data_IF_597262031100
#
_entry.id   IF_597262031100
#
_cell.length_a   1.000
_cell.length_b   1.000
_cell.length_c   1.000
_cell.angle_alpha   90.00
_cell.angle_beta   90.00
_cell.angle_gamma   90.00
#
_symmetry.space_group_name_H-M   'P 1'
#
loop_
_entity.id
_entity.type
_entity.pdbx_description
1 polymer ?
#
# COMPACT_ATOMS: atom_id res chain seq x y z
N UNK A 1 1.24 -0.76 -9.09
CA UNK A 1 -0.24 -1.65 -9.35
C UNK A 1 -0.77 -2.70 -7.67
N UNK A 2 -1.47 -2.36 -7.09
CA UNK A 2 -1.17 -3.39 -6.13
C UNK A 2 -1.21 -5.10 -5.70
N UNK A 3 -0.53 -5.87 -5.42
CA UNK A 3 -0.88 -7.07 -5.70
C UNK A 3 -1.44 -8.05 -5.52
N UNK A 4 -2.47 -7.09 -4.43
CA UNK A 4 -3.87 -7.57 -4.10
C UNK A 4 -4.95 -7.69 -4.97
N UNK A 5 -4.75 -6.57 -6.17
CA UNK A 5 -5.50 -6.91 -7.02
C UNK A 5 -5.79 -7.94 -8.10
N UNK A 6 -4.63 -8.74 -7.77
CA UNK A 6 -4.49 -9.85 -8.78
C UNK A 6 -4.56 -11.22 -7.92
N UNK A 7 -4.85 -11.18 -6.34
CA UNK A 7 -4.92 -12.30 -5.49
C UNK A 7 -5.84 -13.25 -5.71
N UNK A 8 -5.64 -14.38 -6.13
CA UNK A 8 -7.25 -14.91 -6.56
C UNK A 8 -7.79 -15.75 -5.52
N UNK A 9 -6.85 -15.97 -4.03
CA UNK A 9 -7.19 -16.40 -2.91
C UNK A 9 -8.02 -14.87 -2.02
N UNK A 10 -7.79 -13.76 -2.42
CA UNK A 10 -8.06 -12.99 -1.58
C UNK A 10 -9.51 -12.44 -2.01
N UNK A 11 -9.99 -12.62 -3.89
CA UNK A 11 -11.12 -12.12 -4.37
C UNK A 11 -11.75 -13.71 -3.85
N UNK A 12 -11.46 -15.01 -3.88
CA UNK A 12 -11.91 -16.03 -3.58
C UNK A 12 -12.50 -16.34 -2.14
N UNK A 13 -11.85 -15.47 -0.84
CA UNK A 13 -12.48 -15.10 0.24
C UNK A 13 -13.83 -14.54 0.03
N UNK A 14 -13.61 -13.59 -0.49
CA UNK A 14 -14.49 -12.69 -1.09
C UNK A 14 -15.93 -13.44 -0.78
N UNK A 15 -16.21 -13.77 -2.19
CA UNK A 15 -16.88 -14.02 -2.93
C UNK A 15 -17.77 -15.99 -2.13
N UNK A 16 -16.74 -16.70 -0.93
CA UNK A 16 -17.35 -17.61 -0.35
C UNK A 16 -17.87 -17.57 1.23
N UNK A 17 -17.79 -16.09 1.46
CA UNK A 17 -18.30 -15.29 2.62
C UNK A 17 -19.97 -14.84 1.99
N UNK A 18 -19.99 -14.07 0.86
CA UNK A 18 -21.32 -14.03 0.50
C UNK A 18 -22.26 -15.11 -0.02
N UNK A 19 -21.53 -16.23 -0.45
CA UNK A 19 -22.17 -17.79 -0.59
C UNK A 19 -22.45 -18.04 1.20
N UNK A 20 -21.31 -18.56 2.10
CA UNK A 20 -22.14 -18.50 3.09
C UNK A 20 -22.42 -17.62 3.75
N UNK A 21 -22.83 -16.37 3.58
CA UNK A 21 -24.22 -15.82 4.39
C UNK A 21 -25.38 -15.71 3.69
N UNK A 22 -25.28 -15.87 2.51
CA UNK A 22 -26.99 -16.24 1.89
C UNK A 22 -27.38 -17.75 2.18
N UNK A 23 -26.10 -18.65 2.36
CA UNK A 23 -26.45 -20.01 3.09
C UNK A 23 -26.94 -20.21 4.46
N UNK A 24 -26.42 -18.52 4.86
CA UNK A 24 -26.72 -18.65 6.48
C UNK A 24 -28.00 -18.11 7.17
N UNK A 25 -28.59 -16.88 5.99
CA UNK A 25 -29.59 -16.27 6.30
C UNK A 25 -31.19 -17.53 5.14
N UNK A 26 -31.20 -17.95 4.71
CA UNK A 26 -31.91 -19.33 4.18
C UNK A 26 -32.97 -19.86 5.16
N UNK A 27 -34.17 -19.37 5.28
CA UNK A 27 -34.68 -20.49 6.33
C UNK A 27 -34.53 -21.92 6.17
N UNK A 28 -33.94 -22.10 4.91
CA UNK A 28 -33.84 -23.80 4.64
C UNK A 28 -32.61 -24.05 4.98
N UNK A 29 -31.57 -23.42 5.45
CA UNK A 29 -30.11 -24.07 5.60
C UNK A 29 -30.18 -24.76 7.47
N UNK A 30 -31.23 -24.47 7.97
CA UNK A 30 -31.30 -25.36 9.71
C UNK A 30 -32.03 -26.47 9.63
N UNK A 31 -32.34 -27.18 8.94
CA UNK A 31 -33.28 -28.24 8.43
C UNK A 31 -32.99 -29.28 7.58
N UNK A 32 -31.86 -29.59 6.58
CA UNK A 32 -31.75 -30.51 5.96
C UNK A 32 -29.39 -30.79 5.86
N UNK A 33 -29.32 -32.06 6.12
CA UNK A 33 -28.30 -32.34 5.85
C UNK A 33 -27.20 -32.34 5.10
N UNK A 34 -28.14 -31.67 3.76
CA UNK A 34 -27.28 -31.36 2.22
C UNK A 34 -27.03 -29.71 2.63
N UNK A 35 -27.83 -29.03 3.44
CA UNK A 35 -27.49 -27.48 3.43
C UNK A 35 -26.67 -27.56 4.47
N UNK A 36 -26.39 -28.68 5.85
CA UNK A 36 -25.22 -28.38 6.91
C UNK A 36 -23.75 -29.00 5.73
N UNK A 37 -23.72 -30.04 4.93
CA UNK A 37 -22.78 -30.37 4.25
C UNK A 37 -22.06 -28.92 3.18
N UNK A 38 -23.15 -28.45 2.58
CA UNK A 38 -22.72 -27.42 1.80
C UNK A 38 -21.91 -26.45 2.49
N UNK A 39 -22.56 -26.24 3.62
CA UNK A 39 -21.42 -25.12 5.04
C UNK A 39 -20.19 -25.69 5.06
N UNK A 40 -20.05 -26.30 5.33
CA UNK A 40 -19.10 -26.93 5.70
C UNK A 40 -18.42 -26.80 5.10
N UNK A 41 -18.76 -27.36 3.63
CA UNK A 41 -17.67 -27.49 2.52
C UNK A 41 -17.73 -25.96 2.01
N UNK A 42 -18.24 -24.98 1.82
CA UNK A 42 -17.53 -23.67 2.07
C UNK A 42 -16.86 -23.12 3.08
N UNK A 43 -16.89 -23.54 4.83
CA UNK A 43 -16.54 -23.20 5.65
C UNK A 43 -14.75 -23.69 4.76
N UNK A 44 -14.74 -25.08 4.69
CA UNK A 44 -13.38 -25.73 4.31
C UNK A 44 -12.83 -24.62 3.00
N UNK A 45 -13.39 -23.89 2.30
CA UNK A 45 -12.53 -23.64 0.85
C UNK A 45 -12.40 -21.95 1.49
N UNK A 46 -13.10 -21.60 1.99
CA UNK A 46 -12.62 -20.25 2.87
C UNK A 46 -11.21 -20.52 3.48
N UNK A 47 -11.38 -21.63 4.65
CA UNK A 47 -9.94 -21.57 5.43
C UNK A 47 -8.71 -21.89 4.41
N UNK A 48 -8.81 -23.00 3.21
CA UNK A 48 -8.28 -23.52 2.37
C UNK A 48 -7.71 -21.42 1.57
N UNK A 49 -8.48 -21.29 0.84
CA UNK A 49 -7.95 -19.62 0.33
C UNK A 49 -7.39 -19.03 1.53
N UNK A 50 -7.91 -18.99 3.24
CA UNK A 50 -7.04 -18.19 3.54
C UNK A 50 -5.60 -18.32 3.95
N UNK A 51 -5.25 -19.93 3.96
CA UNK A 51 -4.09 -20.56 4.08
C UNK A 51 -3.45 -20.13 2.97
N UNK A 52 -4.03 -20.21 1.66
CA UNK A 52 -3.49 -19.98 0.30
C UNK A 52 -3.12 -17.72 0.19
N UNK A 53 -3.92 -17.07 0.57
CA UNK A 53 -3.17 -15.88 1.15
C UNK A 53 -2.50 -15.62 2.07
N UNK A 54 -1.89 -16.28 3.09
CA UNK A 54 -1.13 -15.94 3.97
C UNK A 54 0.29 -16.28 3.61
N UNK A 55 0.56 -17.32 2.32
CA UNK A 55 1.46 -17.12 1.61
C UNK A 55 1.69 -16.07 0.70
N UNK A 56 0.81 -16.19 -0.02
CA UNK A 56 0.96 -14.26 -0.61
C UNK A 56 1.51 -13.34 0.08
N UNK A 57 1.07 -12.99 1.39
CA UNK A 57 1.04 -11.89 2.08
C UNK A 57 2.43 -12.08 2.90
N UNK A 58 3.06 -13.44 3.02
CA UNK A 58 4.38 -13.44 3.05
C UNK A 58 5.37 -13.32 1.78
N UNK A 59 4.80 -13.63 0.66
CA UNK A 59 5.96 -13.33 -0.27
C UNK A 59 5.72 -11.87 -1.11
N UNK A 60 5.00 -11.40 -0.70
CA UNK A 60 4.52 -10.03 -1.75
C UNK A 60 4.62 -8.81 -0.80
N UNK A 61 3.88 -8.92 0.78
CA UNK A 61 3.42 -7.44 1.91
C UNK A 61 4.49 -7.96 2.41
N UNK A 62 4.84 -8.86 3.28
CA UNK A 62 5.94 -8.53 4.23
C UNK A 62 7.49 -7.76 3.76
N UNK A 63 8.10 -8.30 2.52
CA UNK A 63 8.88 -7.27 2.28
C UNK A 63 9.08 -5.95 2.40
N UNK A 64 7.71 -5.90 1.65
CA UNK A 64 7.30 -4.30 1.12
C UNK A 64 6.84 -3.17 2.77
N UNK A 65 5.94 -3.99 3.85
CA UNK A 65 6.05 -3.58 4.81
C UNK A 65 6.96 -3.33 5.77
N UNK A 66 8.00 -4.41 5.81
CA UNK A 66 9.38 -4.56 6.31
C UNK A 66 9.92 -3.43 6.02
N UNK A 67 10.26 -2.86 4.40
CA UNK A 67 11.22 -1.45 3.57
C UNK A 67 10.36 -0.64 4.56
N UNK A 68 8.88 -0.35 5.09
CA UNK A 68 8.18 0.96 5.58
C UNK A 68 7.79 1.14 6.75
N UNK A 69 8.40 -0.29 7.57
CA UNK A 69 8.27 0.14 8.91
C UNK A 69 7.12 -0.67 9.87
N UNK A 70 6.12 -1.37 8.66
CA UNK A 70 4.62 -1.55 9.36
C UNK A 70 4.78 -2.88 9.30
N UNK A 71 5.53 -3.70 9.95
CA UNK A 71 5.45 -4.84 9.81
C UNK A 71 4.13 -5.36 11.31
N UNK A 72 4.33 -4.84 12.09
CA UNK A 72 3.23 -4.89 13.35
C UNK A 72 2.02 -4.28 12.65
N UNK A 73 1.64 -3.98 12.43
CA UNK A 73 0.13 -3.45 11.75
C UNK A 73 0.12 -4.82 10.77
N UNK A 74 1.09 -5.40 10.10
CA UNK A 74 0.57 -6.79 9.13
C UNK A 74 0.86 -7.60 9.68
N UNK A 75 1.49 -7.99 11.29
CA UNK A 75 1.11 -8.78 11.95
C UNK A 75 0.02 -8.97 12.64
N UNK A 76 -0.73 -7.91 12.83
CA UNK A 76 -1.69 -8.07 13.75
C UNK A 76 -3.04 -8.44 12.67
N UNK A 77 -3.15 -8.25 11.30
CA UNK A 77 -3.55 -8.80 10.28
C UNK A 77 -3.39 -9.87 10.00
N UNK A 78 -2.63 -10.88 9.93
CA UNK A 78 -1.79 -12.23 9.78
C UNK A 78 -2.76 -12.95 10.96
N UNK A 79 -2.57 -12.51 12.45
CA UNK A 79 -3.30 -13.06 13.29
C UNK A 79 -4.90 -12.84 13.25
N UNK A 80 -5.45 -11.87 12.72
CA UNK A 80 -6.69 -12.33 12.51
C UNK A 80 -7.15 -13.69 11.46
N UNK A 81 -6.55 -13.59 10.25
CA UNK A 81 -6.60 -14.42 9.20
C UNK A 81 -5.89 -15.85 9.96
N UNK A 82 -5.16 -16.10 10.99
CA UNK A 82 -5.04 -17.19 11.54
C UNK A 82 -6.51 -17.84 12.10
N UNK A 83 -7.15 -17.18 12.76
CA UNK A 83 -7.93 -17.12 14.11
C UNK A 83 -8.92 -17.84 12.86
N UNK A 84 -9.27 -17.26 11.67
CA UNK A 84 -10.51 -17.89 10.82
C UNK A 84 -9.87 -18.83 10.27
N UNK A 85 -8.68 -19.13 9.67
CA UNK A 85 -8.10 -20.67 9.37
C UNK A 85 -8.41 -21.80 10.52
N UNK A 86 -8.62 -21.33 11.99
CA UNK A 86 -8.55 -22.08 13.38
C UNK A 86 -10.21 -22.45 12.95
N UNK A 87 -11.17 -21.46 13.20
CA UNK A 87 -12.59 -21.66 12.99
C UNK A 87 -12.82 -22.46 11.67
N UNK A 88 -12.78 -22.31 10.52
CA UNK A 88 -12.90 -22.59 9.38
C UNK A 88 -12.31 -24.31 9.45
N UNK A 89 -11.25 -24.82 10.57
CA UNK A 89 -10.54 -26.50 10.42
C UNK A 89 -11.31 -26.98 11.54
N UNK A 90 -12.15 -26.24 12.57
CA UNK A 90 -13.35 -26.62 13.56
C UNK A 90 -11.71 -26.66 15.09
N UNK A 91 -10.82 -25.60 14.91
CA UNK A 91 -10.06 -26.06 16.06
C UNK A 91 -10.21 -24.68 16.93
N UNK A 92 -10.84 -23.94 16.70
CA UNK A 92 -11.26 -22.80 17.29
C UNK A 92 -11.79 -23.20 18.70
N UNK A 93 -11.63 -22.79 20.12
CA UNK A 93 -11.77 -22.46 21.15
C UNK A 93 -12.06 -21.19 21.56
N UNK A 94 -13.04 -20.71 22.18
CA UNK A 94 -14.17 -21.28 22.30
C UNK A 94 -14.65 -21.36 21.21
N UNK A 95 -15.88 -22.65 20.64
CA UNK A 95 -16.83 -22.53 19.67
C UNK A 95 -17.01 -21.51 18.73
N UNK A 96 -16.83 -21.04 17.94
CA UNK A 96 -17.64 -19.84 17.21
C UNK A 96 -18.89 -20.50 16.19
N UNK A 97 -19.97 -19.26 15.96
CA UNK A 97 -20.92 -19.69 15.32
C UNK A 97 -20.40 -18.74 13.89
N UNK A 98 -21.22 -19.85 12.50
CA UNK A 98 -21.06 -19.40 11.24
C UNK A 98 -21.44 -17.64 11.10
N UNK A 99 -22.56 -16.95 12.03
CA UNK A 99 -22.48 -15.48 11.89
C UNK A 99 -20.80 -15.14 12.61
N UNK A 100 -20.10 -15.63 13.44
CA UNK A 100 -18.86 -15.05 14.17
C UNK A 100 -17.92 -15.18 13.11
N UNK A 101 -18.12 -15.92 12.46
CA UNK A 101 -17.41 -16.24 11.42
C UNK A 101 -17.40 -15.43 10.07
N UNK A 102 -18.60 -15.17 9.74
CA UNK A 102 -18.81 -13.87 8.53
C UNK A 102 -18.44 -12.90 9.28
N UNK A 103 -18.97 -11.90 10.68
CA UNK A 103 -18.36 -11.16 11.58
C UNK A 103 -16.76 -11.03 11.20
N UNK A 104 -15.76 -12.34 11.75
CA UNK A 104 -14.77 -12.03 11.43
C UNK A 104 -13.83 -11.47 9.62
N UNK A 105 -14.50 -12.33 9.05
CA UNK A 105 -14.17 -12.74 7.53
C UNK A 105 -14.11 -10.68 7.68
N UNK A 106 -15.67 -10.47 7.61
CA UNK A 106 -15.78 -8.82 7.27
C UNK A 106 -14.65 -7.53 7.94
N UNK A 107 -14.70 -8.09 9.31
CA UNK A 107 -13.61 -7.21 9.64
C UNK A 107 -11.68 -7.50 9.38
N UNK A 108 -11.73 -8.73 9.60
CA UNK A 108 -10.44 -8.56 9.06
C UNK A 108 -10.00 -8.00 7.41
N UNK A 109 -11.07 -8.58 6.65
CA UNK A 109 -10.64 -7.50 5.46
C UNK A 109 -10.73 -6.11 5.21
N UNK A 110 -11.34 -5.54 6.14
CA UNK A 110 -11.26 -3.98 6.62
C UNK A 110 -10.48 -3.57 7.26
N UNK A 111 -9.66 -4.40 8.19
CA UNK A 111 -8.22 -4.28 8.60
C UNK A 111 -7.16 -4.19 7.49
N UNK A 112 -7.39 -5.25 6.84
CA UNK A 112 -6.35 -5.89 5.51
C UNK A 112 -6.72 -4.49 4.89
N UNK A 113 -7.44 -3.87 4.20
CA UNK A 113 -7.80 -2.67 3.27
C UNK A 113 -6.88 -1.39 3.63
N UNK A 114 -7.50 -1.34 5.20
CA UNK A 114 -6.66 -0.33 5.70
C UNK A 114 -5.13 -0.34 5.59
N UNK A 115 -4.71 -1.43 6.46
CA UNK A 115 -3.04 -1.73 6.37
C UNK A 115 -2.67 -1.59 5.16
N UNK A 116 -2.99 -2.19 3.83
CA UNK A 116 -2.66 -1.92 2.63
C UNK A 116 -2.19 -0.35 2.14
N UNK A 117 -3.41 0.54 2.62
CA UNK A 117 -3.60 1.78 2.45
C UNK A 117 -2.47 2.56 3.17
N UNK A 118 -1.84 1.99 4.55
CA UNK A 118 -0.61 2.37 5.62
C UNK A 118 0.65 2.29 4.87
N UNK A 119 0.62 0.64 4.19
CA UNK A 119 1.89 0.90 3.33
C UNK A 119 2.01 1.06 2.39
N UNK A 120 0.91 1.32 1.26
CA UNK A 120 1.08 2.67 0.18
C UNK A 120 1.59 4.25 0.85
N UNK A 121 1.00 4.07 1.81
CA UNK A 121 1.10 5.73 1.66
C UNK A 121 2.65 5.89 2.40
N UNK A 122 2.92 5.02 3.09
CA UNK A 122 4.42 5.10 3.71
C UNK A 122 5.65 4.77 2.96
N UNK A 123 5.12 3.76 1.60
CA UNK A 123 6.01 3.77 0.37
C UNK A 123 5.95 5.03 -0.34
N UNK A 124 4.76 5.89 -0.75
CA UNK A 124 4.48 6.73 -1.50
C UNK A 124 5.87 8.43 -0.55
N UNK A 125 5.63 8.23 0.89
CA UNK A 125 6.53 9.03 1.64
C UNK A 125 7.92 8.91 1.59
N UNK A 126 8.45 7.52 1.33
CA UNK A 126 9.43 7.07 1.27
C UNK A 126 10.12 7.98 -0.33
N UNK A 127 9.70 7.18 -1.52
CA UNK A 127 9.67 7.86 -2.73
C UNK A 127 9.92 9.24 -2.55
N UNK A 128 8.83 9.85 -2.28
CA UNK A 128 8.71 11.48 -1.94
C UNK A 128 9.85 12.50 -2.32
N UNK A 129 10.45 11.87 -0.40
CA UNK A 129 11.60 11.84 0.50
C UNK A 129 13.02 11.44 -0.36
N UNK A 130 12.93 10.62 -1.06
CA UNK A 130 14.12 10.08 -1.67
C UNK A 130 14.20 11.04 -3.37
N UNK A 131 13.02 11.56 -4.02
CA UNK A 131 12.88 12.25 -5.40
C UNK A 131 13.67 13.57 -4.95
N UNK A 132 13.33 14.02 -3.42
CA UNK A 132 13.39 15.43 -3.37
C UNK A 132 15.04 15.74 -2.76
N UNK A 133 15.07 14.28 -2.05
CA UNK A 133 16.97 14.40 -1.60
C UNK A 133 17.82 14.67 -3.21
N UNK A 134 17.23 13.48 -4.08
CA UNK A 134 17.82 13.67 -5.06
C UNK A 134 17.81 14.66 -5.99
N UNK A 135 16.86 15.67 -6.05
CA UNK A 135 16.42 16.85 -6.52
C UNK A 135 17.16 17.66 -6.28
N UNK A 136 17.38 18.47 -5.08
CA UNK A 136 18.00 18.73 -4.03
C UNK A 136 19.76 18.85 -4.43
N UNK A 137 20.40 17.45 -4.27
CA UNK A 137 21.96 17.27 -4.98
C UNK A 137 21.61 17.74 -5.93
N UNK A 138 20.76 17.36 -7.24
CA UNK A 138 21.23 17.81 -8.77
C UNK A 138 21.17 19.02 -8.87
N UNK A 139 20.24 19.81 -7.87
CA UNK A 139 20.71 21.71 -8.20
C UNK A 139 21.62 21.79 -7.76
N UNK A 140 22.74 21.14 -6.72
CA UNK A 140 23.49 21.73 -5.99
C UNK A 140 24.84 21.60 -7.17
N UNK A 141 24.19 20.71 -7.75
CA UNK A 141 25.81 19.91 -8.42
C UNK A 141 25.68 20.93 -9.95
N UNK A 142 24.66 21.42 -10.39
CA UNK A 142 23.80 22.32 -11.68
C UNK A 142 24.36 23.70 -11.08
N UNK A 143 24.65 23.79 -9.78
CA UNK A 143 24.91 25.64 -9.41
C UNK A 143 26.56 25.57 -9.52
N UNK A 144 26.87 24.29 -8.80
CA UNK A 144 28.45 24.52 -8.69
C UNK A 144 29.29 24.03 -10.32
N UNK A 145 28.13 23.75 -11.57
CA UNK A 145 28.58 23.74 -12.79
C UNK A 145 28.41 25.00 -13.33
N UNK A 146 27.69 25.44 -13.26
CA UNK A 146 27.39 26.86 -13.63
C UNK A 146 28.48 27.73 -12.95
N UNK A 147 28.74 27.96 -12.11
CA UNK A 147 29.58 28.29 -11.34
C UNK A 147 31.41 28.68 -12.00
N UNK A 148 31.52 27.18 -12.12
CA UNK A 148 32.71 26.72 -12.66
C UNK A 148 32.65 26.60 -13.81
N UNK A 149 32.03 26.74 -15.18
CA UNK A 149 31.95 27.18 -16.09
C UNK A 149 32.87 27.99 -16.68
N UNK A 150 32.49 27.93 -18.21
CA UNK A 150 33.40 29.26 -19.16
C UNK A 150 32.34 30.61 -19.65
N UNK A 151 30.59 30.15 -18.79
CA UNK A 151 29.98 31.25 -19.17
C UNK A 151 29.98 32.66 -18.73
N UNK A 152 29.92 33.59 -19.33
CA UNK A 152 30.09 34.65 -18.79
C UNK A 152 29.21 35.18 -17.53
N UNK A 153 29.60 36.42 -17.04
CA UNK A 153 29.09 36.44 -16.04
C UNK A 153 27.01 36.76 -16.10
N UNK A 154 27.20 37.55 -17.18
CA UNK A 154 25.25 37.77 -17.07
C UNK A 154 24.74 36.28 -17.65
N UNK A 155 25.36 35.57 -18.19
CA UNK A 155 24.46 34.27 -18.72
C UNK A 155 24.89 33.17 -17.07
N UNK A 156 25.86 33.43 -16.21
CA UNK A 156 26.00 32.92 -15.16
C UNK A 156 24.84 33.27 -13.95
N UNK A 157 24.59 34.38 -14.21
CA UNK A 157 23.89 35.09 -13.32
C UNK A 157 22.52 34.99 -13.49
N UNK A 158 22.17 34.57 -14.93
CA UNK A 158 20.95 34.27 -15.50
C UNK A 158 20.35 32.87 -14.58
N UNK A 159 21.26 31.49 -15.17
CA UNK A 159 20.90 30.62 -15.11
C UNK A 159 21.13 30.04 -13.33
N UNK A 160 22.21 30.71 -12.68
CA UNK A 160 22.08 30.83 -11.17
C UNK A 160 20.70 31.61 -10.23
N UNK A 161 19.89 32.23 -11.09
CA UNK A 161 18.92 33.02 -11.00
C UNK A 161 17.78 31.95 -10.94
N UNK A 162 17.68 31.07 -11.94
CA UNK A 162 16.65 29.78 -12.09
C UNK A 162 16.72 28.75 -11.70
N UNK A 163 18.29 28.81 -11.39
CA UNK A 163 18.24 27.21 -10.52
C UNK A 163 17.67 27.45 -8.93
N UNK A 164 18.19 28.92 -8.38
CA UNK A 164 17.62 29.13 -7.09
C UNK A 164 16.38 29.11 -6.99
N UNK A 165 15.59 29.90 -7.79
CA UNK A 165 13.88 29.35 -8.01
C UNK A 165 13.29 28.18 -8.16
N UNK A 166 14.14 27.19 -8.18
CA UNK A 166 13.94 25.92 -8.62
C UNK A 166 13.74 25.24 -6.63
N UNK A 167 15.15 25.76 -6.14
CA UNK A 167 15.90 25.34 -4.86
C UNK A 167 14.44 26.04 -3.97
N UNK A 168 13.93 27.31 -4.22
CA UNK A 168 13.22 27.73 -3.42
C UNK A 168 11.85 27.05 -3.46
N UNK A 169 11.22 26.67 -4.16
CA UNK A 169 10.05 26.11 -4.79
C UNK A 169 10.51 24.50 -3.91
N UNK A 170 11.30 23.57 -4.45
CA UNK A 170 11.74 22.32 -3.80
C UNK A 170 11.90 22.64 -2.04
N UNK A 171 12.02 23.34 -1.71
CA UNK A 171 12.46 23.94 0.19
C UNK A 171 10.74 24.43 0.10
N UNK A 172 9.86 24.64 -0.86
CA UNK A 172 8.55 24.93 0.02
C UNK A 172 7.68 23.82 -0.11
N UNK A 173 7.88 22.67 -0.57
CA UNK A 173 7.35 21.57 -0.35
C UNK A 173 7.63 20.83 1.52
N UNK A 174 6.61 20.68 1.96
CA UNK A 174 6.58 20.45 3.16
C UNK A 174 7.27 19.26 3.30
N UNK A 175 8.25 18.89 4.38
CA UNK A 175 9.27 18.09 4.65
C UNK A 175 8.84 17.47 5.50
N UNK A 176 7.49 17.10 6.40
CA UNK A 176 7.20 15.83 7.10
C UNK A 176 5.13 16.35 7.28
N UNK A 177 4.46 15.33 7.13
CA UNK A 177 3.06 15.03 7.44
C UNK A 177 2.13 15.01 8.64
N UNK A 178 1.32 16.61 8.93
CA UNK A 178 0.40 16.39 9.28
C UNK A 178 -0.73 15.96 8.78
N UNK A 179 -1.46 14.74 8.36
CA UNK A 179 -2.69 14.64 8.32
C UNK A 179 -3.50 14.92 7.16
N UNK A 180 -3.01 15.75 6.33
CA UNK A 180 -3.72 15.98 4.84
C UNK A 180 -3.48 16.44 3.80
N UNK A 181 -2.28 15.71 3.64
CA UNK A 181 -1.04 16.20 1.83
C UNK A 181 -1.52 14.42 1.02
N UNK A 182 -2.14 14.65 0.18
CA UNK A 182 -2.21 13.50 -1.06
C UNK A 182 -0.77 13.49 -1.49
N UNK A 183 -0.14 12.61 -1.00
CA UNK A 183 1.82 12.08 -1.45
C UNK A 183 1.45 12.01 -2.68
N UNK A 184 0.37 11.59 -3.65
CA UNK A 184 0.59 11.76 -5.39
C UNK A 184 0.86 13.02 -5.91
N UNK A 185 0.15 14.08 -5.17
CA UNK A 185 -0.05 15.38 -5.23
C UNK A 185 1.24 15.81 -5.43
N UNK A 186 1.86 15.88 -4.00
CA UNK A 186 3.26 16.38 -4.29
C UNK A 186 4.56 15.51 -4.76
N UNK A 187 4.41 14.41 -4.92
CA UNK A 187 5.41 13.73 -6.24
C UNK A 187 5.22 14.26 -7.66
N UNK A 188 4.07 14.41 -7.80
CA UNK A 188 3.20 14.73 -9.45
C UNK A 188 4.10 16.71 -9.70
N UNK A 189 4.12 17.47 -8.25
CA UNK A 189 4.71 18.97 -8.27
C UNK A 189 6.37 18.90 -8.12
N UNK A 190 6.99 17.30 -8.11
CA UNK A 190 8.14 17.14 -7.53
C UNK A 190 8.63 16.34 -8.42
N UNK A 191 7.85 15.56 -9.49
CA UNK A 191 8.20 15.27 -10.73
C UNK A 191 8.03 16.25 -11.87
N UNK A 192 7.32 17.45 -12.03
CA UNK A 192 7.39 18.69 -12.67
C UNK A 192 8.78 19.40 -12.85
N UNK A 193 9.00 19.78 -11.54
CA UNK A 193 10.09 20.41 -11.15
C UNK A 193 11.09 19.43 -11.24
N UNK A 194 11.60 17.84 -11.61
CA UNK A 194 12.48 17.83 -11.94
C UNK A 194 12.56 17.72 -13.45
N UNK A 195 11.49 17.89 -14.27
CA UNK A 195 11.42 17.80 -15.79
C UNK A 195 11.54 19.41 -16.10
N UNK A 196 11.55 20.19 -15.23
CA UNK A 196 12.31 21.59 -15.54
C UNK A 196 13.55 21.97 -15.33
N UNK A 197 14.25 21.39 -14.19
CA UNK A 197 15.53 20.99 -14.09
C UNK A 197 16.44 20.06 -15.06
N UNK A 198 15.52 19.18 -15.47
CA UNK A 198 16.56 18.54 -16.83
C UNK A 198 16.84 19.83 -17.63
N UNK A 199 15.46 19.90 -18.55
CA UNK A 199 15.68 21.13 -19.34
C UNK A 199 16.52 22.00 -19.35
N UNK A 200 17.04 22.52 -18.01
CA UNK A 200 18.04 23.60 -17.58
C UNK A 200 19.23 22.83 -17.90
N UNK A 201 19.79 21.70 -17.29
CA UNK A 201 20.53 20.88 -17.47
C UNK A 201 20.86 20.24 -19.38
N UNK A 202 20.26 20.19 -19.53
CA UNK A 202 20.30 19.71 -20.99
C UNK A 202 21.06 21.26 -21.60
N UNK A 203 20.56 22.25 -21.25
CA UNK A 203 21.06 23.39 -21.90
C UNK A 203 22.43 23.98 -21.38
N UNK A 204 22.79 22.94 -20.01
CA UNK A 204 24.53 22.98 -19.73
C UNK A 204 25.13 22.38 -20.31
N UNK A 205 25.04 20.99 -20.77
CA UNK A 205 25.60 20.17 -21.31
C UNK A 205 26.32 20.46 -22.86
#
# INVERSE_FOLDING_TARGET
>A
MNPIDKSQHFHAIYKQTEELTELGDSRLSQETVEAILSIAQVMTEIGQNCNGFQVEIQQQLEPRATEVNQIDTLKKVQEQLSRIIEVTQGSARPSKTIQDLISSLNKWRENFLAMLHKIEIAEQEVRVKQKRLNLDLELKDMQNKVLNSSYNNTQKLELLKELLNFEQKLQSFPNSFQGAVNWKDLEQEIDQLTEQVQAVKIELE
#
